data_IF_653906520260
#
_entry.id   IF_653906520260
#
_cell.length_a   1.000
_cell.length_b   1.000
_cell.length_c   1.000
_cell.angle_alpha   90.00
_cell.angle_beta   90.00
_cell.angle_gamma   90.00
#
_symmetry.space_group_name_H-M   'P 1'
#
loop_
_entity.id
_entity.type
_entity.pdbx_description
1 polymer ?
#
# COMPACT_ATOMS: atom_id res chain seq x y z
N UNK A 1 27.64 -15.74 -20.84
CA UNK A 1 27.50 -14.79 -19.66
C UNK A 1 27.82 -15.32 -18.40
N UNK A 2 28.74 -15.37 -17.73
CA UNK A 2 29.21 -16.25 -16.79
C UNK A 2 28.20 -16.23 -15.76
N UNK A 3 27.19 -18.02 -15.31
CA UNK A 3 26.55 -17.81 -14.41
C UNK A 3 26.96 -17.34 -13.23
N UNK A 4 26.58 -17.00 -12.43
CA UNK A 4 26.61 -16.50 -11.24
C UNK A 4 26.69 -17.61 -9.85
N UNK A 5 27.56 -18.69 -10.07
CA UNK A 5 27.81 -19.44 -8.95
C UNK A 5 27.02 -19.55 -7.65
N UNK A 6 25.87 -19.85 -6.96
CA UNK A 6 25.52 -19.16 -5.85
C UNK A 6 26.53 -19.64 -4.17
N UNK A 7 26.73 -18.74 -3.77
CA UNK A 7 27.41 -19.46 -2.45
C UNK A 7 27.48 -20.42 -1.75
N UNK A 8 28.26 -21.56 -1.63
CA UNK A 8 27.39 -22.93 -1.30
C UNK A 8 27.64 -22.99 0.28
N UNK A 9 27.74 -22.11 0.54
CA UNK A 9 27.40 -21.34 2.17
C UNK A 9 27.00 -20.52 2.37
N UNK A 10 26.07 -19.62 3.23
CA UNK A 10 25.56 -18.78 3.53
C UNK A 10 26.85 -18.15 4.92
N UNK A 11 27.67 -16.99 3.82
CA UNK A 11 28.23 -16.28 4.92
C UNK A 11 28.06 -15.37 5.59
N UNK A 12 27.59 -15.82 7.28
CA UNK A 12 27.22 -15.14 8.09
C UNK A 12 28.23 -13.89 8.70
N UNK A 13 28.08 -12.24 8.02
CA UNK A 13 28.94 -11.58 8.76
C UNK A 13 27.98 -10.71 10.29
N UNK A 14 28.87 -10.40 11.80
CA UNK A 14 28.64 -10.46 12.23
C UNK A 14 29.07 -8.67 12.46
N UNK A 15 27.90 -7.70 12.11
CA UNK A 15 28.09 -6.65 12.00
C UNK A 15 28.26 -5.94 13.79
N UNK A 16 29.23 -4.95 13.88
CA UNK A 16 29.69 -4.21 15.28
C UNK A 16 28.12 -3.49 15.57
N UNK A 17 27.87 -3.31 16.97
CA UNK A 17 26.78 -2.76 17.30
C UNK A 17 27.22 -1.24 17.15
N UNK A 18 25.99 -0.73 16.34
CA UNK A 18 25.69 0.67 16.10
C UNK A 18 24.60 1.33 17.41
N UNK A 19 24.80 2.91 17.84
CA UNK A 19 23.99 3.43 18.55
C UNK A 19 22.91 3.82 17.58
N UNK A 20 21.34 3.73 17.92
CA UNK A 20 20.54 4.30 17.39
C UNK A 20 19.86 5.84 18.08
N UNK A 21 19.44 6.48 17.22
CA UNK A 21 19.33 7.68 17.79
C UNK A 21 17.29 7.50 18.25
N UNK A 22 17.32 8.15 19.33
CA UNK A 22 15.25 8.09 19.44
C UNK A 22 14.98 8.65 18.69
N UNK A 23 13.81 8.39 18.05
CA UNK A 23 13.02 8.99 16.77
C UNK A 23 12.26 9.69 17.09
N UNK A 24 11.37 9.83 18.12
CA UNK A 24 10.32 9.82 18.59
C UNK A 24 9.47 8.42 19.50
N UNK A 25 8.16 9.52 19.83
CA UNK A 25 6.95 8.39 20.34
C UNK A 25 5.42 8.36 19.29
N UNK A 26 4.92 7.25 19.24
CA UNK A 26 3.63 7.37 18.46
C UNK A 26 2.64 6.38 19.53
N UNK A 27 1.01 6.40 19.03
CA UNK A 27 0.31 5.36 19.51
C UNK A 27 0.53 4.11 18.92
N UNK A 28 0.46 4.25 17.17
CA UNK A 28 0.19 3.41 16.11
C UNK A 28 1.99 3.76 15.20
N UNK A 29 3.01 2.67 15.41
CA UNK A 29 3.83 3.07 14.34
C UNK A 29 3.27 1.88 13.05
N UNK A 30 2.92 2.41 11.93
CA UNK A 30 2.85 1.48 10.37
C UNK A 30 4.11 1.11 9.69
N UNK A 31 4.71 -0.15 9.69
CA UNK A 31 5.86 0.08 8.96
C UNK A 31 5.38 -0.45 7.08
N UNK A 32 5.82 -0.12 6.52
CA UNK A 32 5.15 0.05 5.13
C UNK A 32 4.19 0.80 4.28
N UNK A 33 4.08 1.46 3.38
CA UNK A 33 3.06 2.50 2.83
C UNK A 33 2.47 1.93 1.88
N UNK A 34 2.52 0.91 1.61
CA UNK A 34 1.47 0.08 0.48
C UNK A 34 -0.24 0.34 0.76
N UNK A 35 -0.66 -0.55 -0.25
CA UNK A 35 -2.12 0.26 -0.08
C UNK A 35 -2.78 -0.80 1.21
N UNK A 36 -2.37 -1.80 2.27
CA UNK A 36 -2.35 -2.36 3.62
C UNK A 36 -1.81 -0.87 4.64
N UNK A 37 -0.84 -0.50 4.17
CA UNK A 37 -0.26 0.38 5.52
C UNK A 37 -0.92 1.65 5.48
N UNK A 38 -1.02 2.35 4.02
CA UNK A 38 -2.02 3.28 3.83
C UNK A 38 -2.95 3.17 4.38
N UNK A 39 -4.12 2.57 4.57
CA UNK A 39 -5.48 2.35 4.73
C UNK A 39 -5.14 2.02 6.60
N UNK A 40 -4.32 1.29 7.01
CA UNK A 40 -3.99 0.98 8.41
C UNK A 40 -4.04 2.38 8.95
N UNK A 41 -2.96 3.34 8.47
CA UNK A 41 -3.01 4.40 9.18
C UNK A 41 -3.55 5.58 9.40
N UNK A 42 -4.19 5.45 8.08
CA UNK A 42 -5.61 6.40 7.89
C UNK A 42 -6.68 6.00 8.72
N UNK A 43 -7.11 4.68 9.14
CA UNK A 43 -7.90 4.07 10.29
C UNK A 43 -8.12 4.35 11.60
N UNK A 44 -5.93 4.22 11.83
CA UNK A 44 -5.77 4.32 13.40
C UNK A 44 -5.69 6.06 13.57
N UNK A 45 -5.49 6.86 12.78
CA UNK A 45 -5.69 8.43 12.78
C UNK A 45 -6.91 8.64 12.86
N UNK A 46 -7.70 8.23 12.21
CA UNK A 46 -9.18 8.26 12.34
C UNK A 46 -10.26 8.10 13.78
N UNK A 47 -9.41 7.48 14.53
CA UNK A 47 -9.83 7.29 16.30
C UNK A 47 -8.63 8.15 16.96
N UNK A 48 -8.30 8.85 16.62
CA UNK A 48 -7.60 9.54 17.73
C UNK A 48 -6.53 9.76 17.63
N UNK A 49 -5.35 8.44 17.50
CA UNK A 49 -4.42 7.80 17.76
C UNK A 49 -2.75 8.49 16.91
N UNK A 50 -1.99 9.09 17.70
CA UNK A 50 -0.95 9.73 17.37
C UNK A 50 -0.16 8.76 16.08
N UNK A 51 -0.11 8.83 15.05
CA UNK A 51 0.21 7.83 13.98
C UNK A 51 1.60 7.94 13.26
N UNK A 52 2.24 7.26 12.95
CA UNK A 52 4.03 7.51 12.31
C UNK A 52 3.73 6.15 11.76
N UNK A 53 3.56 6.07 10.28
CA UNK A 53 3.95 5.46 9.06
C UNK A 53 5.46 5.74 8.50
N UNK A 54 6.25 4.56 8.67
CA UNK A 54 7.77 4.77 7.99
C UNK A 54 7.63 3.66 6.36
N UNK A 55 8.15 4.40 5.37
CA UNK A 55 7.94 3.79 3.93
C UNK A 55 9.57 3.78 3.82
N UNK A 56 10.20 3.05 2.87
CA UNK A 56 11.47 2.82 2.41
C UNK A 56 11.68 3.49 1.48
N UNK A 57 10.44 3.71 0.54
CA UNK A 57 11.06 4.52 -1.03
C UNK A 57 10.55 6.18 -0.40
N UNK A 58 10.93 6.96 -1.47
CA UNK A 58 10.20 8.53 -0.88
C UNK A 58 9.01 8.55 -1.67
N UNK A 59 8.08 7.60 -1.45
CA UNK A 59 6.72 7.93 -1.89
C UNK A 59 5.59 6.28 -1.57
N UNK A 60 4.58 6.94 -1.35
CA UNK A 60 3.68 5.66 -1.13
C UNK A 60 3.24 5.02 -2.38
N UNK A 61 2.12 3.50 -1.70
CA UNK A 61 1.54 2.87 -2.81
C UNK A 61 1.86 1.68 -3.00
N UNK A 62 3.28 1.18 -2.62
CA UNK A 62 3.70 0.28 -2.60
C UNK A 62 3.68 -0.51 -4.23
N UNK A 63 2.53 -1.97 -3.88
CA UNK A 63 3.11 -2.70 -5.41
C UNK A 63 1.76 -1.75 -6.31
N UNK A 64 0.85 -1.03 -6.16
CA UNK A 64 0.62 -0.10 -6.72
C UNK A 64 1.02 0.71 -7.84
N UNK A 65 2.26 0.90 -7.15
CA UNK A 65 3.07 2.53 -7.40
C UNK A 65 4.59 1.93 -8.13
N UNK A 66 5.20 0.92 -7.15
CA UNK A 66 6.68 0.80 -6.93
C UNK A 66 6.57 -0.49 -8.45
N UNK A 67 5.33 -1.54 -8.21
CA UNK A 67 5.49 -2.40 -9.16
C UNK A 67 4.89 -1.93 -10.06
N UNK A 68 3.87 -1.22 -10.30
CA UNK A 68 2.77 -0.83 -11.31
C UNK A 68 1.90 -1.55 -11.30
N UNK A 69 1.59 -2.48 -10.16
CA UNK A 69 0.21 -3.21 -9.99
C UNK A 69 -0.92 -2.27 -10.75
N UNK A 70 -1.42 -2.31 -11.87
CA UNK A 70 -2.77 -1.18 -12.07
C UNK A 70 -3.53 -2.25 -12.77
N UNK A 71 -4.97 -2.67 -12.45
CA UNK A 71 -5.76 -1.71 -11.80
C UNK A 71 -6.13 -2.41 -10.92
N UNK A 72 -6.71 -1.59 -9.77
CA UNK A 72 -7.13 -2.02 -8.34
C UNK A 72 -8.34 -3.17 -8.99
N UNK A 73 -8.28 -4.37 -8.28
CA UNK A 73 -9.27 -5.20 -8.41
C UNK A 73 -9.99 -5.30 -7.25
N UNK A 74 -10.82 -6.85 -7.14
CA UNK A 74 -11.80 -7.69 -6.09
C UNK A 74 -12.11 -6.80 -4.89
N UNK A 75 -12.48 -5.39 -5.32
CA UNK A 75 -13.57 -5.07 -3.98
C UNK A 75 -15.10 -5.45 -4.32
N UNK A 76 -15.09 -6.14 -5.12
CA UNK A 76 -16.70 -6.16 -5.19
C UNK A 76 -17.15 -7.82 -4.85
N UNK A 77 -17.93 -8.36 -4.70
CA UNK A 77 -18.32 -9.75 -4.73
C UNK A 77 -18.69 -10.12 -6.05
N UNK A 78 -18.52 -11.25 -6.36
CA UNK A 78 -19.11 -11.91 -7.87
C UNK A 78 -20.59 -11.84 -7.69
N UNK A 79 -21.41 -11.00 -8.82
CA UNK A 79 -22.45 -11.84 -8.56
C UNK A 79 -23.15 -12.71 -9.70
N UNK A 80 -23.53 -13.82 -9.39
CA UNK A 80 -23.68 -15.25 -10.52
C UNK A 80 -23.77 -14.60 -12.06
N UNK A 81 -22.62 -15.18 -12.21
CA UNK A 81 -22.37 -15.06 -14.03
C UNK A 81 -22.03 -13.33 -14.55
N UNK A 82 -20.85 -13.05 -14.41
CA UNK A 82 -20.18 -12.44 -15.54
C UNK A 82 -19.79 -13.88 -16.23
N UNK A 83 -20.53 -14.18 -17.39
CA UNK A 83 -19.98 -15.35 -18.57
C UNK A 83 -19.39 -14.75 -18.92
N UNK A 84 -17.68 -15.81 -18.69
CA UNK A 84 -16.19 -15.44 -19.38
C UNK A 84 -16.93 -15.18 -21.04
N UNK A 85 -16.23 -13.93 -20.60
CA UNK A 85 -16.61 -13.31 -22.29
C UNK A 85 -15.66 -14.88 -22.99
N UNK A 86 -16.50 -14.99 -24.24
CA UNK A 86 -15.57 -15.67 -25.34
C UNK A 86 -14.55 -15.06 -25.71
N UNK A 87 -13.48 -15.90 -26.40
CA UNK A 87 -12.20 -15.64 -26.66
C UNK A 87 -12.73 -15.02 -27.76
N UNK A 88 -11.76 -13.51 -27.85
CA UNK A 88 -12.28 -12.37 -29.00
C UNK A 88 -12.96 -11.68 -28.68
N UNK A 89 -14.27 -12.17 -27.40
CA UNK A 89 -14.48 -10.17 -27.06
C UNK A 89 -14.01 -9.31 -26.85
N UNK A 90 -13.56 -8.42 -27.83
CA UNK A 90 -12.95 -6.79 -27.84
C UNK A 90 -13.59 -5.87 -27.26
N UNK A 91 -15.16 -6.12 -26.49
CA UNK A 91 -16.18 -5.15 -26.08
C UNK A 91 -15.72 -4.92 -24.73
N UNK A 92 -14.79 -5.24 -23.74
CA UNK A 92 -14.14 -5.36 -23.00
C UNK A 92 -12.19 -4.50 -22.90
N UNK A 93 -12.27 -3.79 -21.87
CA UNK A 93 -10.95 -2.89 -22.22
C UNK A 93 -9.91 -4.07 -21.36
N UNK A 94 -10.37 -4.67 -20.48
CA UNK A 94 -9.98 -5.69 -19.18
C UNK A 94 -10.73 -6.74 -18.88
N UNK A 95 -9.87 -7.85 -18.56
CA UNK A 95 -10.62 -9.41 -18.13
C UNK A 95 -11.67 -8.67 -16.78
N UNK A 96 -12.60 -9.70 -16.65
CA UNK A 96 -13.80 -9.22 -15.84
C UNK A 96 -12.68 -10.18 -14.50
N UNK A 97 -12.57 -8.99 -13.48
CA UNK A 97 -12.52 -9.67 -12.33
C UNK A 97 -13.56 -10.50 -11.58
N UNK A 98 -14.75 -9.63 -11.03
CA UNK A 98 -15.51 -10.38 -10.20
C UNK A 98 -16.86 -9.44 -10.58
N UNK A 99 -17.16 -9.04 -11.91
CA UNK A 99 -18.43 -8.25 -12.56
C UNK A 99 -19.03 -7.47 -11.35
N UNK A 100 -20.43 -7.16 -11.33
CA UNK A 100 -21.30 -6.10 -11.22
C UNK A 100 -22.04 -6.49 -9.46
N UNK A 101 -21.19 -6.99 -8.56
CA UNK A 101 -21.34 -7.58 -7.39
C UNK A 101 -21.55 -6.35 -6.52
N UNK A 102 -22.16 -6.96 -4.97
CA UNK A 102 -21.95 -5.44 -4.19
C UNK A 102 -20.90 -5.32 -3.78
N UNK A 103 -20.34 -4.09 -3.30
CA UNK A 103 -19.01 -3.94 -2.80
C UNK A 103 -18.62 -4.51 -1.28
N UNK A 104 -17.26 -4.94 -1.81
CA UNK A 104 -17.17 -5.76 -0.56
C UNK A 104 -16.67 -5.24 0.30
N UNK A 105 -15.73 -3.69 -0.19
CA UNK A 105 -14.88 -2.75 0.41
C UNK A 105 -14.98 -1.40 0.87
N UNK A 106 -15.26 -1.07 1.60
CA UNK A 106 -15.82 0.59 2.27
C UNK A 106 -14.44 1.58 2.28
N UNK A 107 -15.03 2.78 3.21
CA UNK A 107 -13.81 3.57 3.71
C UNK A 107 -12.71 3.90 3.16
N UNK A 108 -12.03 3.90 3.76
CA UNK A 108 -10.82 4.30 2.91
C UNK A 108 -10.28 4.49 1.03
N UNK A 109 -10.35 3.02 0.87
CA UNK A 109 -10.54 2.54 -0.78
C UNK A 109 -11.31 3.61 -1.33
N UNK A 110 -12.52 4.13 -1.44
CA UNK A 110 -13.65 4.57 -1.65
C UNK A 110 -13.43 6.58 -1.12
N UNK A 111 -12.90 6.35 -0.20
CA UNK A 111 -12.14 7.74 -0.92
C UNK A 111 -11.51 8.34 -1.10
N UNK A 112 -10.18 7.54 -1.73
CA UNK A 112 -9.07 7.84 -2.73
C UNK A 112 -9.52 7.38 -4.00
N UNK A 113 -10.91 6.71 -4.09
CA UNK A 113 -11.29 6.50 -6.03
C UNK A 113 -12.16 8.00 -5.94
N UNK A 114 -13.00 8.51 -5.18
CA UNK A 114 -13.38 9.42 -5.11
C UNK A 114 -12.74 10.59 -5.26
N UNK A 115 -11.57 10.90 -5.10
CA UNK A 115 -10.41 11.28 -4.92
C UNK A 115 -9.34 11.48 -6.67
N UNK A 116 -9.40 10.32 -6.85
CA UNK A 116 -8.69 10.25 -7.91
C UNK A 116 -9.31 10.20 -9.60
N UNK A 117 -10.74 9.93 -9.08
CA UNK A 117 -11.73 10.42 -10.12
C UNK A 117 -12.02 11.57 -10.59
N UNK A 118 -12.15 12.84 -9.34
CA UNK A 118 -12.62 14.36 -9.15
C UNK A 118 -11.21 14.89 -10.07
N UNK A 119 -10.01 14.04 -9.75
CA UNK A 119 -8.80 14.44 -11.09
C UNK A 119 -8.57 13.78 -12.53
N UNK A 120 -9.99 12.95 -12.52
CA UNK A 120 -9.56 12.19 -13.83
C UNK A 120 -8.45 11.26 -13.65
N UNK A 121 -7.83 10.85 -12.86
CA UNK A 121 -6.95 9.74 -12.19
C UNK A 121 -6.94 8.49 -12.51
N UNK A 122 -8.53 8.29 -12.72
CA UNK A 122 -9.13 6.91 -12.29
C UNK A 122 -10.31 6.72 -13.62
N UNK A 123 -10.39 5.21 -13.97
CA UNK A 123 -11.92 5.15 -14.75
C UNK A 123 -12.78 4.69 -13.48
N UNK A 124 -13.89 4.86 -13.70
CA UNK A 124 -14.49 4.38 -12.92
C UNK A 124 -14.80 3.05 -13.24
N UNK A 125 -15.23 2.22 -11.77
CA UNK A 125 -15.68 0.48 -11.95
C UNK A 125 -16.56 0.83 -13.11
N UNK A 126 -16.89 0.13 -14.09
CA UNK A 126 -17.69 -0.11 -14.93
C UNK A 126 -17.75 -1.24 -15.88
N UNK A 127 -18.78 -1.65 -16.35
CA UNK A 127 -18.56 -3.03 -17.66
C UNK A 127 -17.63 -3.00 -18.61
N UNK A 128 -17.33 -1.83 -18.90
CA UNK A 128 -16.39 -1.59 -19.86
C UNK A 128 -14.91 -1.93 -19.49
N UNK A 129 -14.57 -1.48 -18.43
CA UNK A 129 -13.62 -2.17 -17.10
C UNK A 129 -13.38 -3.45 -16.77
N UNK A 130 -14.89 -4.21 -16.94
CA UNK A 130 -14.37 -5.31 -15.80
C UNK A 130 -14.77 -5.03 -15.02
N UNK A 131 -15.53 -4.22 -14.10
CA UNK A 131 -15.12 -3.71 -12.82
C UNK A 131 -13.83 -3.19 -12.04
N UNK A 132 -12.65 -3.28 -12.65
CA UNK A 132 -11.45 -2.92 -12.45
C UNK A 132 -11.52 -1.56 -12.61
N UNK A 133 -10.32 -0.91 -11.64
CA UNK A 133 -10.00 0.67 -11.56
C UNK A 133 -9.11 0.67 -12.23
N UNK A 134 -8.51 0.85 -13.43
CA UNK A 134 -7.54 1.86 -14.13
C UNK A 134 -7.23 3.21 -13.53
N UNK A 135 -5.79 3.12 -13.44
CA UNK A 135 -5.34 4.32 -12.25
C UNK A 135 -4.39 4.78 -13.00
N UNK A 136 -3.98 6.52 -12.67
CA UNK A 136 -2.93 7.32 -13.05
C UNK A 136 -1.70 6.68 -11.89
N UNK A 137 -0.55 6.45 -11.69
CA UNK A 137 0.08 5.76 -10.37
C UNK A 137 0.83 7.19 -10.09
N UNK A 138 0.94 8.30 -10.83
CA UNK A 138 1.56 9.73 -10.25
C UNK A 138 0.40 9.94 -9.49
N UNK A 139 -0.73 10.61 -9.83
CA UNK A 139 -2.05 10.87 -9.48
C UNK A 139 -2.17 9.73 -7.99
N UNK A 140 -2.08 8.61 -8.26
CA UNK A 140 -2.44 8.19 -7.08
C UNK A 140 -1.01 8.13 -5.85
N UNK A 141 0.29 8.16 -6.18
CA UNK A 141 1.16 8.28 -5.40
C UNK A 141 0.51 9.95 -4.90
N UNK A 142 0.98 10.97 -4.97
CA UNK A 142 -0.28 12.14 -4.85
C UNK A 142 -1.24 12.46 -3.89
N UNK A 143 -2.40 11.43 -4.33
CA UNK A 143 -3.70 11.33 -3.56
C UNK A 143 -3.41 10.62 -1.93
N UNK A 144 -2.42 10.02 -2.03
CA UNK A 144 -2.00 8.85 -0.90
C UNK A 144 -1.43 10.07 -0.30
N UNK A 145 -0.71 10.62 -0.69
CA UNK A 145 0.19 11.81 0.06
C UNK A 145 -0.54 12.55 0.98
N UNK A 146 -1.84 13.66 0.16
CA UNK A 146 -2.30 14.39 0.71
C UNK A 146 -3.47 13.59 1.96
N UNK A 147 -4.14 12.37 1.07
CA UNK A 147 -4.99 11.72 2.63
C UNK A 147 -3.84 11.61 3.70
N UNK A 148 -2.79 11.10 3.78
CA UNK A 148 -1.91 10.60 4.75
C UNK A 148 -1.88 12.61 5.59
N UNK A 149 -1.52 13.40 4.80
CA UNK A 149 -1.61 14.86 5.30
C UNK A 149 -2.53 15.47 6.53
N UNK A 150 -3.80 15.06 5.46
CA UNK A 150 -5.01 15.88 5.95
C UNK A 150 -5.62 14.93 7.37
N UNK A 151 -5.06 13.56 7.15
CA UNK A 151 -5.32 12.47 8.22
C UNK A 151 -4.12 12.90 9.48
N UNK A 152 -3.73 13.70 9.38
CA UNK A 152 -2.43 14.02 10.25
C UNK A 152 -1.53 13.20 10.56
N UNK A 153 -1.32 12.17 9.79
CA UNK A 153 -0.29 11.14 9.60
C UNK A 153 0.71 11.34 9.48
N UNK A 154 2.00 11.14 10.69
CA UNK A 154 3.29 11.83 10.49
C UNK A 154 4.33 10.41 9.36
N UNK A 155 4.71 10.93 8.17
CA UNK A 155 5.46 10.04 7.45
C UNK A 155 6.80 10.08 7.53
N UNK A 156 7.56 9.00 7.79
CA UNK A 156 8.79 8.81 7.70
C UNK A 156 9.55 8.06 6.30
N UNK A 157 10.01 8.81 5.63
CA UNK A 157 10.41 8.06 4.18
C UNK A 157 12.16 7.83 3.98
N UNK A 158 12.60 6.69 3.08
CA UNK A 158 13.56 6.56 3.34
C UNK A 158 13.93 5.51 4.30
N UNK A 159 12.83 5.26 5.18
CA UNK A 159 13.33 4.69 6.42
C UNK A 159 12.63 2.71 6.32
N UNK A 160 14.14 2.18 6.39
CA UNK A 160 13.92 0.76 6.49
C UNK A 160 13.93 0.04 7.36
N UNK A 161 12.99 -0.40 7.80
CA UNK A 161 12.78 -1.45 9.00
C UNK A 161 14.23 -2.18 9.65
N UNK A 162 14.33 -2.71 10.13
CA UNK A 162 15.33 -3.44 10.59
C UNK A 162 15.12 -4.43 11.48
N UNK A 163 14.32 -3.57 12.61
CA UNK A 163 13.68 -4.41 13.75
C UNK A 163 12.29 -4.13 14.83
N UNK A 164 11.96 -4.81 15.20
CA UNK A 164 11.37 -5.10 16.52
C UNK A 164 11.32 -4.85 17.58
N UNK A 165 11.75 -4.89 18.78
CA UNK A 165 12.12 -5.07 20.11
C UNK A 165 10.75 -4.77 21.20
N UNK A 166 10.08 -5.76 21.79
CA UNK A 166 9.39 -5.33 22.79
C UNK A 166 9.59 -4.46 23.92
N UNK A 167 9.16 -3.61 24.33
CA UNK A 167 9.65 -2.77 25.59
C UNK A 167 9.88 -3.48 27.16
N UNK A 168 10.62 -2.99 27.67
CA UNK A 168 11.30 -4.33 29.38
C UNK A 168 9.46 -4.16 30.04
N UNK A 169 8.80 -3.06 30.35
CA UNK A 169 7.54 -3.40 30.69
C UNK A 169 6.00 -3.60 29.82
N UNK A 170 6.73 -4.52 29.08
CA UNK A 170 5.10 -4.84 28.31
C UNK A 170 4.27 -4.01 27.39
N UNK A 171 4.30 -2.87 27.42
CA UNK A 171 3.80 -1.95 27.30
C UNK A 171 3.87 -1.82 25.76
N UNK A 172 4.35 -1.92 25.22
CA UNK A 172 4.47 -1.27 23.23
C UNK A 172 5.67 -2.32 23.05
N UNK A 173 6.01 -1.37 21.77
CA UNK A 173 7.17 -1.87 21.05
C UNK A 173 8.13 -1.00 20.19
N UNK A 174 9.52 -1.25 20.38
CA UNK A 174 10.47 0.08 19.69
C UNK A 174 10.75 -1.32 17.92
N UNK A 175 10.66 0.02 17.15
CA UNK A 175 10.89 -0.13 15.96
C UNK A 175 12.15 0.46 15.49
N UNK A 176 13.32 -0.27 14.88
CA UNK A 176 14.51 -0.31 14.30
C UNK A 176 14.28 0.26 12.87
N UNK A 177 14.74 1.54 12.53
CA UNK A 177 15.13 1.83 11.07
C UNK A 177 16.24 2.26 11.12
N UNK A 178 16.95 1.36 9.48
CA UNK A 178 18.00 2.05 8.78
C UNK A 178 17.28 3.80 7.87
N UNK A 179 18.08 4.47 8.08
CA UNK A 179 17.94 5.82 6.70
C UNK A 179 18.68 6.30 6.25
N UNK A 180 18.53 6.40 4.72
CA UNK A 180 19.88 7.48 3.88
C UNK A 180 19.85 8.94 4.69
#
# INVERSE_FOLDING_TARGET
>A
MPVLEEPREPREVTLPPRPARHGGRCDVLVVGGGPAGFAAAIGAADTGADVVLAERYGFLGGNATVALVMPLMSFHNEHKQAAFTEAGDTSRLLPTDHGEGEPVVAGVLWQLLDRLMGRGGCLPPSPKTGYTVPFDPELFKFSLLEMMDESGVRMLFHAFASGALPLDNGSGWRGGFETK
#
